data_IF_287977117102
#
_entry.id   IF_287977117102
#
_cell.length_a   1.000
_cell.length_b   1.000
_cell.length_c   1.000
_cell.angle_alpha   90.00
_cell.angle_beta   90.00
_cell.angle_gamma   90.00
#
_symmetry.space_group_name_H-M   'P 1'
#
loop_
_entity.id
_entity.type
_entity.pdbx_description
1 polymer ?
#
# COMPACT_ATOMS: atom_id res chain seq x y z
N UNK A 1 -13.90 -7.05 -9.38
CA UNK A 1 -13.92 -5.92 -8.26
C UNK A 1 -12.73 -5.22 -8.44
N UNK A 2 -12.65 -4.89 -9.73
CA UNK A 2 -11.20 -4.20 -10.06
C UNK A 2 -10.76 -3.05 -9.39
N UNK A 3 -11.68 -2.03 -8.99
CA UNK A 3 -11.61 -0.52 -8.58
C UNK A 3 -11.08 -0.52 -7.07
N UNK A 4 -11.78 -1.41 -6.19
CA UNK A 4 -10.80 -1.88 -5.07
C UNK A 4 -9.26 -2.17 -4.97
N UNK A 5 -9.22 -2.77 -5.68
CA UNK A 5 -7.25 -3.41 -6.50
C UNK A 5 -6.70 -1.73 -6.49
N UNK A 6 -6.83 -1.40 -7.16
CA UNK A 6 -6.84 -0.28 -7.95
C UNK A 6 -6.55 0.81 -6.75
N UNK A 7 -7.74 0.84 -6.30
CA UNK A 7 -7.15 1.84 -4.99
C UNK A 7 -6.24 1.48 -3.43
N UNK A 8 -5.73 -0.05 -3.39
CA UNK A 8 -5.18 -0.45 -2.52
C UNK A 8 -3.91 0.21 -3.24
N UNK A 9 -3.67 -0.01 -4.40
CA UNK A 9 -2.18 0.04 -5.18
C UNK A 9 -1.99 1.34 -4.80
N UNK A 10 -2.96 2.52 -4.92
CA UNK A 10 -2.72 4.07 -5.37
C UNK A 10 -2.53 4.15 -3.69
N UNK A 11 -3.30 3.63 -2.75
CA UNK A 11 -2.76 4.49 -1.92
C UNK A 11 -1.63 4.18 -0.89
N UNK A 12 -1.48 2.55 -1.05
CA UNK A 12 0.23 1.92 -0.55
C UNK A 12 0.98 3.00 -1.48
N UNK A 13 1.36 3.09 -2.62
CA UNK A 13 1.72 3.90 -3.27
C UNK A 13 1.98 5.50 -2.87
N UNK A 14 1.21 6.15 -2.67
CA UNK A 14 1.06 7.44 -1.99
C UNK A 14 1.66 7.54 -1.05
N UNK A 15 1.74 6.47 0.29
CA UNK A 15 1.87 6.19 1.16
C UNK A 15 3.82 6.14 1.25
N UNK A 16 4.01 5.84 0.19
CA UNK A 16 5.20 5.25 0.47
C UNK A 16 6.60 6.25 -0.40
N UNK A 17 5.29 7.33 -1.18
CA UNK A 17 5.79 8.59 -1.85
C UNK A 17 6.00 9.73 -0.83
N UNK A 18 4.85 9.69 0.13
CA UNK A 18 4.75 10.73 1.68
C UNK A 18 5.66 10.57 2.49
N UNK A 19 6.44 8.87 2.39
CA UNK A 19 7.56 8.27 2.96
C UNK A 19 9.39 8.85 2.92
N UNK A 20 8.97 9.18 1.63
CA UNK A 20 10.52 9.45 0.53
C UNK A 20 10.45 10.88 1.38
N UNK A 21 9.29 11.94 1.06
CA UNK A 21 9.24 13.37 0.98
C UNK A 21 9.38 13.43 2.22
N UNK A 22 8.90 13.10 3.36
CA UNK A 22 9.50 13.45 4.60
C UNK A 22 10.48 13.07 5.09
N UNK A 23 11.41 11.87 4.52
CA UNK A 23 12.82 11.39 5.04
C UNK A 23 13.84 12.85 4.18
N UNK A 24 13.57 13.07 3.44
CA UNK A 24 14.19 14.27 2.13
C UNK A 24 14.17 15.24 2.93
N UNK A 25 12.97 16.09 3.51
CA UNK A 25 13.05 16.99 4.42
C UNK A 25 13.59 17.08 5.72
N UNK A 26 14.34 15.78 6.16
CA UNK A 26 14.48 15.85 7.80
C UNK A 26 13.85 15.24 8.75
N UNK A 27 12.20 14.84 8.48
CA UNK A 27 11.63 14.50 9.37
C UNK A 27 11.71 13.40 10.00
N UNK A 28 11.52 12.90 10.90
CA UNK A 28 12.02 11.61 12.15
C UNK A 28 11.71 10.62 11.10
N UNK A 29 12.42 9.81 10.84
CA UNK A 29 12.02 8.47 10.51
C UNK A 29 10.90 7.47 11.50
N UNK A 30 10.39 8.16 12.53
CA UNK A 30 9.60 7.85 13.18
C UNK A 30 8.62 8.02 12.77
N UNK A 31 8.06 9.16 12.28
CA UNK A 31 6.87 10.04 12.26
C UNK A 31 6.56 8.91 10.72
N UNK A 32 7.05 8.66 9.85
CA UNK A 32 7.26 8.25 9.08
C UNK A 32 7.38 6.29 8.96
N UNK A 33 7.51 5.97 10.13
CA UNK A 33 7.42 4.31 10.29
C UNK A 33 5.72 3.55 9.86
N UNK A 34 5.04 4.85 10.80
CA UNK A 34 3.45 4.35 10.49
C UNK A 34 3.00 4.68 9.05
N UNK A 35 3.08 5.38 8.15
CA UNK A 35 3.22 5.96 6.60
C UNK A 35 3.61 4.31 5.99
N UNK A 36 4.94 3.65 6.42
CA UNK A 36 5.61 2.64 5.77
C UNK A 36 4.96 1.42 6.19
N UNK A 37 4.49 1.28 7.41
CA UNK A 37 3.71 0.06 8.06
C UNK A 37 2.44 0.18 7.01
N UNK A 38 1.76 1.32 7.09
CA UNK A 38 0.27 1.56 6.59
C UNK A 38 0.59 0.57 5.08
N UNK A 39 1.75 1.78 4.15
CA UNK A 39 1.48 0.91 2.79
C UNK A 39 2.41 -0.26 2.33
N UNK A 40 3.10 -0.95 3.54
CA UNK A 40 3.06 -2.16 3.41
C UNK A 40 2.46 -3.14 3.78
N UNK A 41 1.40 -2.67 4.69
CA UNK A 41 -0.33 -3.82 4.94
C UNK A 41 -0.81 -3.51 3.98
N UNK A 42 -1.14 -2.39 3.28
CA UNK A 42 -1.92 -1.99 2.14
C UNK A 42 -1.27 -2.81 0.70
N UNK A 43 -0.02 -3.12 0.95
CA UNK A 43 0.82 -3.88 -0.48
C UNK A 43 0.35 -5.19 -0.22
N UNK A 44 0.14 -5.64 0.89
CA UNK A 44 -0.18 -6.74 1.45
C UNK A 44 -1.83 -7.40 1.61
N UNK A 45 -2.48 -6.16 1.83
CA UNK A 45 -3.62 -6.29 1.39
C UNK A 45 -3.79 -6.07 -0.04
N UNK A 46 -3.09 -5.77 -0.53
CA UNK A 46 -3.40 -5.82 -2.01
C UNK A 46 -3.11 -7.13 -2.51
N UNK A 47 -1.82 -7.52 -2.43
CA UNK A 47 -1.45 -9.05 -2.48
C UNK A 47 -2.42 -10.16 -2.75
N UNK A 48 -2.80 -9.85 -1.05
CA UNK A 48 -4.17 -11.29 -0.59
C UNK A 48 -5.54 -10.73 -1.43
N UNK A 49 -5.87 -9.69 -1.82
CA UNK A 49 -7.28 -9.51 -2.48
C UNK A 49 -6.70 -9.82 -4.22
N UNK A 50 -5.52 -10.12 -4.82
CA UNK A 50 -5.29 -10.82 -6.28
C UNK A 50 -5.49 -11.88 -5.80
N UNK A 51 -4.77 -12.87 -4.64
CA UNK A 51 -5.33 -14.07 -4.80
C UNK A 51 -6.72 -14.47 -4.64
N UNK A 52 -7.64 -13.43 -3.82
CA UNK A 52 -8.87 -14.21 -3.18
C UNK A 52 -9.64 -13.74 -4.90
N UNK A 53 -9.33 -12.55 -5.29
CA UNK A 53 -9.98 -12.58 -7.02
C UNK A 53 -9.72 -13.93 -7.93
N UNK A 54 -8.12 -14.06 -7.92
CA UNK A 54 -7.99 -15.04 -8.83
C UNK A 54 -8.26 -16.36 -8.38
N UNK A 55 -8.94 -16.62 -7.13
CA UNK A 55 -9.87 -17.34 -7.04
C UNK A 55 -11.06 -17.87 -7.73
N UNK A 56 -11.71 -16.52 -7.90
CA UNK A 56 -12.87 -16.42 -8.46
C UNK A 56 -12.87 -16.86 -10.06
N UNK A 57 -12.27 -16.72 -10.94
CA UNK A 57 -11.85 -17.78 -11.76
C UNK A 57 -11.23 -18.63 -12.32
N UNK A 58 -11.70 -19.98 -11.52
CA UNK A 58 -11.73 -21.08 -11.58
C UNK A 58 -12.63 -21.77 -11.12
N UNK A 59 -14.23 -21.83 -11.62
CA UNK A 59 -15.07 -22.67 -11.47
C UNK A 59 -14.89 -22.87 -12.88
#
# INVERSE_FOLDING_TARGET
MKATKNVLLVIGSMALSASFFGIVNGDTLMEHCLNIVCGSSLIFGYFQFNKLNGTEGKC
#
